data_IF_132694161517
#
_entry.id   IF_132694161517
#
_cell.length_a   1.000
_cell.length_b   1.000
_cell.length_c   1.000
_cell.angle_alpha   90.00
_cell.angle_beta   90.00
_cell.angle_gamma   90.00
#
_symmetry.space_group_name_H-M   'P 1'
#
loop_
_entity.id
_entity.type
_entity.pdbx_description
1 polymer ?
#
# COMPACT_ATOMS: atom_id res chain seq x y z
N UNK A 1 10.77 -0.48 32.96
CA UNK A 1 10.20 -0.06 32.08
C UNK A 1 10.41 -0.37 30.99
N UNK A 2 9.89 -1.74 30.26
CA UNK A 2 9.77 -2.36 28.54
C UNK A 2 9.25 -1.50 27.65
N UNK A 3 10.11 -1.09 26.60
CA UNK A 3 10.65 -0.34 25.83
C UNK A 3 9.85 -1.48 24.67
N UNK A 4 8.30 -0.71 24.18
CA UNK A 4 7.91 -2.26 23.52
C UNK A 4 8.61 -1.99 22.38
N UNK A 5 8.78 -3.08 21.83
CA UNK A 5 9.54 -3.79 20.91
C UNK A 5 8.97 -3.23 19.59
N UNK A 6 9.77 -2.06 18.45
CA UNK A 6 9.68 -1.43 17.46
C UNK A 6 9.59 -3.49 16.86
N UNK A 7 8.29 -3.84 16.61
CA UNK A 7 7.47 -4.46 15.66
C UNK A 7 7.88 -3.55 14.25
N UNK A 8 8.16 -3.58 13.58
CA UNK A 8 8.19 -2.76 12.20
C UNK A 8 7.35 -3.20 11.59
N UNK A 9 6.05 -2.62 11.61
CA UNK A 9 4.79 -2.87 10.84
C UNK A 9 4.70 -2.76 9.46
N UNK A 10 4.70 -3.95 8.46
CA UNK A 10 4.93 -4.14 7.22
C UNK A 10 4.23 -3.07 6.78
N UNK A 11 3.12 -2.21 7.38
CA UNK A 11 2.16 -1.46 6.89
C UNK A 11 2.26 -0.16 7.94
N UNK A 12 1.96 0.84 8.48
CA UNK A 12 1.35 2.12 8.56
C UNK A 12 0.43 3.27 8.39
N UNK A 13 -0.13 3.38 9.04
CA UNK A 13 -1.15 4.67 8.85
C UNK A 13 -0.16 5.66 7.77
N UNK A 14 -0.81 5.99 6.81
CA UNK A 14 -0.07 7.30 5.74
C UNK A 14 0.29 6.30 4.35
N UNK A 15 1.15 5.23 4.78
CA UNK A 15 1.75 4.79 3.35
C UNK A 15 0.04 4.54 2.51
N UNK A 16 0.85 4.43 0.91
CA UNK A 16 0.23 4.35 0.06
C UNK A 16 0.06 3.28 -0.41
N UNK A 17 -0.75 2.58 -0.70
CA UNK A 17 -1.05 1.10 -1.01
C UNK A 17 -1.97 0.84 -2.80
N UNK A 18 -1.70 -0.02 -3.29
CA UNK A 18 -2.58 -0.68 -4.08
C UNK A 18 -3.54 -1.64 -3.96
N UNK A 19 -4.70 -1.23 -4.45
CA UNK A 19 -5.97 -2.09 -4.37
C UNK A 19 -6.88 -2.78 -5.33
N UNK A 20 -7.45 -3.39 -5.42
CA UNK A 20 -8.18 -3.96 -5.89
C UNK A 20 -7.56 -5.18 -7.05
N UNK A 21 -8.27 -5.61 -8.11
CA UNK A 21 -8.12 -7.47 -8.26
C UNK A 21 -6.76 -7.11 -9.52
N UNK A 22 -6.50 -5.50 -9.99
CA UNK A 22 -5.20 -5.46 -10.79
C UNK A 22 -4.65 -4.84 -10.21
N UNK A 23 -4.72 -4.50 -8.88
CA UNK A 23 -3.69 -3.72 -8.06
C UNK A 23 -3.38 -2.25 -8.64
N UNK A 24 -4.44 -1.66 -9.42
CA UNK A 24 -4.34 -0.42 -10.33
C UNK A 24 -5.34 0.68 -9.48
N UNK A 25 -5.66 0.67 -8.50
CA UNK A 25 -6.50 1.43 -7.67
C UNK A 25 -5.23 1.61 -6.30
N UNK A 26 -5.44 3.17 -6.29
CA UNK A 26 -4.14 3.48 -4.98
C UNK A 26 -5.00 4.25 -4.03
N UNK A 27 -4.72 4.04 -2.83
CA UNK A 27 -5.35 4.70 -1.58
C UNK A 27 -4.06 5.00 -0.63
N UNK A 28 -4.31 5.61 0.61
CA UNK A 28 -3.64 5.93 1.50
C UNK A 28 -4.21 5.32 2.90
N UNK A 29 -3.48 4.58 3.34
CA UNK A 29 -3.82 3.69 4.65
C UNK A 29 -4.37 4.74 5.90
N UNK A 30 -5.68 4.81 6.17
CA UNK A 30 -5.97 5.87 7.47
C UNK A 30 -5.83 5.40 8.54
N UNK A 31 -6.63 3.91 8.80
CA UNK A 31 -6.49 3.48 9.93
C UNK A 31 -6.49 1.58 9.56
N UNK A 32 -6.34 1.30 11.02
CA UNK A 32 -6.74 -0.87 11.20
C UNK A 32 -7.76 -1.33 12.03
N UNK A 33 -8.50 -2.24 11.90
CA UNK A 33 -9.17 -2.99 12.79
C UNK A 33 -9.56 -4.07 12.33
N UNK A 34 -10.55 -4.61 12.55
CA UNK A 34 -10.87 -6.27 12.88
C UNK A 34 -12.37 -6.51 12.13
N UNK A 35 -12.01 -7.46 11.70
CA UNK A 35 -13.68 -7.74 11.15
C UNK A 35 -14.60 -8.79 11.95
N UNK A 36 -15.57 -9.06 12.24
CA UNK A 36 -16.52 -9.45 12.89
C UNK A 36 -15.96 -11.16 13.03
N UNK A 37 -15.34 -11.50 12.29
CA UNK A 37 -14.48 -13.05 12.48
C UNK A 37 -13.22 -12.58 13.15
N UNK A 38 -12.60 -11.39 13.56
CA UNK A 38 -11.36 -11.07 13.87
C UNK A 38 -10.29 -11.01 13.16
N UNK A 39 -10.41 -10.80 11.36
CA UNK A 39 -9.38 -10.95 10.66
C UNK A 39 -8.75 -9.17 10.27
N UNK A 40 -7.53 -9.16 10.65
CA UNK A 40 -7.39 -7.80 10.55
C UNK A 40 -7.91 -7.35 9.28
N UNK A 41 -8.27 -5.86 9.29
CA UNK A 41 -8.69 -5.04 8.17
C UNK A 41 -8.01 -3.68 8.78
N UNK A 42 -7.81 -2.92 7.01
CA UNK A 42 -7.78 -1.42 6.84
C UNK A 42 -8.19 -0.77 6.48
N UNK A 43 -8.70 -0.17 6.64
CA UNK A 43 -9.62 1.50 6.00
C UNK A 43 -8.50 2.31 5.27
N UNK A 44 -8.74 2.65 3.83
CA UNK A 44 -8.03 2.85 2.98
C UNK A 44 -9.05 4.19 2.78
N UNK A 45 -7.99 5.63 2.27
CA UNK A 45 -8.47 6.73 1.75
C UNK A 45 -8.29 6.46 0.07
N UNK A 46 -9.21 6.57 -0.95
CA UNK A 46 -8.61 6.26 -2.39
C UNK A 46 -7.94 7.44 -2.57
N UNK A 47 -6.96 7.49 -3.64
CA UNK A 47 -6.64 8.42 -4.64
C UNK A 47 -6.51 8.37 -5.87
N UNK A 48 -7.19 9.64 -6.20
CA UNK A 48 -7.97 10.75 -5.96
C UNK A 48 -9.39 10.23 -5.04
N UNK A 49 -9.63 11.40 -3.92
CA UNK A 49 -10.74 11.29 -2.68
C UNK A 49 -11.80 11.44 -3.92
N UNK A 50 -12.14 12.53 -4.54
CA UNK A 50 -13.38 12.83 -4.79
C UNK A 50 -14.43 12.89 -4.11
N UNK A 51 -15.64 12.09 -4.60
CA UNK A 51 -16.75 11.26 -3.65
C UNK A 51 -16.66 9.86 -3.03
N UNK A 52 -15.13 9.65 -3.37
CA UNK A 52 -15.48 8.14 -2.96
C UNK A 52 -15.18 7.98 -1.36
N UNK A 53 -16.35 6.94 -0.57
CA UNK A 53 -15.91 6.84 0.98
C UNK A 53 -14.70 6.04 1.06
N UNK A 54 -14.42 5.92 2.06
CA UNK A 54 -12.97 5.10 2.52
C UNK A 54 -13.50 3.46 2.33
N UNK A 55 -12.79 2.84 2.32
CA UNK A 55 -12.68 1.07 1.75
C UNK A 55 -12.09 -0.07 3.24
N UNK A 56 -13.19 -0.38 4.00
CA UNK A 56 -12.39 -1.13 4.95
C UNK A 56 -12.16 -2.51 4.38
N UNK A 57 -11.07 -2.71 4.02
CA UNK A 57 -10.51 -4.09 3.19
C UNK A 57 -9.43 -5.01 3.82
N UNK A 58 -9.58 -6.60 3.80
CA UNK A 58 -8.51 -7.25 5.05
C UNK A 58 -7.22 -6.95 4.36
N UNK A 59 -6.10 -7.01 4.74
CA UNK A 59 -4.92 -6.50 5.09
C UNK A 59 -4.10 -7.54 4.07
N UNK A 60 -4.40 -8.52 3.64
CA UNK A 60 -4.11 -9.64 2.54
C UNK A 60 -4.29 -9.08 1.16
N UNK A 61 -5.31 -7.92 1.28
CA UNK A 61 -6.11 -7.41 -0.01
C UNK A 61 -5.43 -6.13 -1.01
N UNK A 62 -4.20 -6.00 -0.29
CA UNK A 62 -3.24 -4.49 -0.08
C UNK A 62 -1.97 -5.17 -0.81
N UNK A 63 -1.12 -3.84 -1.57
CA UNK A 63 0.25 -4.29 -2.22
C UNK A 63 0.79 -2.97 -1.59
N UNK A 64 1.86 -2.64 -1.45
CA UNK A 64 3.27 -1.57 -1.25
C UNK A 64 3.10 -1.12 -2.23
N UNK A 65 3.07 0.38 -2.85
CA UNK A 65 3.08 0.95 -3.89
C UNK A 65 4.39 1.17 -4.32
N UNK A 66 5.29 2.03 -2.81
CA UNK A 66 6.69 2.11 -3.06
C UNK A 66 7.26 1.14 -3.68
N UNK A 67 6.94 -0.20 -3.62
CA UNK A 67 7.97 -1.24 -4.03
C UNK A 67 7.80 -1.35 -5.55
N UNK A 68 6.57 -1.23 -6.16
CA UNK A 68 6.29 -0.93 -7.35
C UNK A 68 7.01 0.02 -8.29
N UNK A 69 7.11 1.52 -7.89
CA UNK A 69 7.31 2.67 -7.68
C UNK A 69 9.46 2.37 -8.07
N UNK A 70 9.68 2.02 -7.33
CA UNK A 70 11.30 1.59 -7.05
C UNK A 70 11.51 0.56 -7.75
N UNK A 71 11.05 -0.20 -8.34
CA UNK A 71 11.11 -1.52 -9.15
C UNK A 71 10.86 -1.08 -10.89
N UNK A 72 9.54 0.24 -10.85
CA UNK A 72 9.99 0.61 -12.21
C UNK A 72 11.03 1.50 -12.55
N UNK A 73 11.25 2.37 -11.46
CA UNK A 73 12.22 3.44 -11.92
C UNK A 73 13.54 2.66 -12.12
N UNK A 74 14.11 2.06 -11.71
CA UNK A 74 15.36 0.66 -11.93
C UNK A 74 15.11 -0.04 -13.61
N UNK A 75 14.04 -0.25 -13.71
CA UNK A 75 13.78 -0.83 -14.64
C UNK A 75 13.96 -0.04 -15.93
N UNK A 76 13.51 1.55 -15.63
CA UNK A 76 13.61 2.39 -16.67
C UNK A 76 14.70 2.92 -16.54
N UNK A 77 15.57 3.23 -15.57
CA UNK A 77 17.19 3.33 -15.97
C UNK A 77 17.95 2.28 -16.16
N UNK A 78 17.71 1.37 -16.46
CA UNK A 78 18.06 -0.48 -16.46
C UNK A 78 18.01 0.18 -18.57
N UNK A 79 16.77 0.46 -19.13
CA UNK A 79 16.39 0.84 -20.22
C UNK A 79 16.99 2.00 -21.12
N UNK A 80 17.41 2.87 -20.25
CA UNK A 80 17.85 4.27 -20.88
C UNK A 80 19.77 4.20 -20.77
N UNK A 81 19.84 3.07 -20.16
CA UNK A 81 21.43 3.12 -19.95
C UNK A 81 21.78 1.94 -21.42
N UNK A 82 20.79 1.30 -22.04
CA UNK A 82 21.20 0.14 -22.99
C UNK A 82 22.02 1.28 -24.34
N UNK A 83 22.56 1.22 -24.89
CA UNK A 83 23.05 2.05 -25.84
C UNK A 83 22.30 1.86 -27.11
N UNK A 84 21.26 2.37 -27.53
CA UNK A 84 21.02 2.27 -28.79
C UNK A 84 22.33 1.84 -29.77
N UNK A 85 21.92 0.31 -30.30
CA UNK A 85 23.00 0.25 -31.58
C UNK A 85 22.68 0.66 -32.76
#
# INVERSE_FOLDING_TARGET
MKKPAILTAYFKVGDIVLMGKYKNMRGVIVGFGEDKWGNPTVEIEPTPKGRKQNKIIGLYKIWRADVKAGVLLKQRARLSRSPRK
#
